data_IF_624447811792
#
_entry.id   IF_624447811792
#
_cell.length_a   1.000
_cell.length_b   1.000
_cell.length_c   1.000
_cell.angle_alpha   90.00
_cell.angle_beta   90.00
_cell.angle_gamma   90.00
#
_symmetry.space_group_name_H-M   'P 1'
#
loop_
_entity.id
_entity.type
_entity.pdbx_description
1 polymer ?
#
# COMPACT_ATOMS: atom_id res chain seq x y z
N UNK A 1 -12.28 -25.67 9.34
CA UNK A 1 -11.94 -25.39 7.61
C UNK A 1 -12.08 -23.70 7.66
N UNK A 2 -10.93 -23.52 6.57
CA UNK A 2 -10.27 -21.84 6.90
C UNK A 2 -11.90 -21.01 6.18
N UNK A 3 -12.81 -21.52 5.41
CA UNK A 3 -13.75 -20.64 4.65
C UNK A 3 -13.32 -19.67 3.75
N UNK A 4 -13.99 -18.41 4.48
CA UNK A 4 -13.59 -17.48 3.79
C UNK A 4 -11.81 -16.95 3.59
N UNK A 5 -11.24 -17.49 4.75
CA UNK A 5 -9.91 -17.17 4.47
C UNK A 5 -8.54 -18.61 3.75
N UNK A 6 -9.49 -19.42 2.93
CA UNK A 6 -9.20 -20.54 1.90
C UNK A 6 -8.27 -20.11 0.98
N UNK A 7 -7.09 -20.26 0.41
CA UNK A 7 -6.36 -19.91 -0.76
C UNK A 7 -7.47 -19.96 -1.93
N UNK A 8 -7.89 -18.73 -2.74
CA UNK A 8 -8.15 -18.77 -3.89
C UNK A 8 -7.79 -18.46 -5.11
N UNK A 9 -7.86 -19.43 -6.61
CA UNK A 9 -7.32 -18.43 -7.80
C UNK A 9 -8.69 -17.71 -7.83
N UNK A 10 -8.22 -16.74 -8.40
CA UNK A 10 -9.22 -15.85 -9.44
C UNK A 10 -8.41 -15.13 -10.71
N UNK A 11 -9.47 -14.77 -11.52
CA UNK A 11 -9.01 -14.37 -12.63
C UNK A 11 -9.68 -12.79 -12.40
N UNK A 12 -8.95 -11.70 -13.28
CA UNK A 12 -9.62 -10.57 -13.01
C UNK A 12 -9.51 -9.84 -14.41
N UNK A 13 -10.53 -8.76 -14.63
CA UNK A 13 -10.45 -8.06 -15.76
C UNK A 13 -10.30 -6.50 -15.12
N UNK A 14 -9.40 -5.47 -15.47
CA UNK A 14 -9.47 -4.14 -15.32
C UNK A 14 -9.11 -3.80 -13.77
N UNK A 15 -8.71 -4.82 -12.73
CA UNK A 15 -8.75 -4.45 -11.38
C UNK A 15 -7.51 -3.13 -11.10
N UNK A 16 -8.37 -2.06 -10.63
CA UNK A 16 -7.47 -0.74 -10.38
C UNK A 16 -6.43 -1.63 -9.16
N UNK A 17 -4.82 -0.93 -8.93
CA UNK A 17 -4.10 -1.38 -8.14
C UNK A 17 -2.95 0.12 -8.28
N UNK A 18 -2.51 0.39 -6.92
CA UNK A 18 -1.67 1.46 -6.42
C UNK A 18 -0.06 0.59 -6.71
N UNK A 19 0.75 0.85 -7.15
CA UNK A 19 2.14 -0.10 -6.49
C UNK A 19 2.86 0.96 -5.47
N UNK A 20 2.59 0.30 -4.18
CA UNK A 20 3.32 0.80 -2.85
C UNK A 20 4.51 0.71 -2.48
N UNK A 21 5.30 -0.63 -3.05
CA UNK A 21 6.91 -0.64 -2.94
C UNK A 21 7.03 -1.01 -4.44
N UNK A 22 8.12 -0.36 -4.50
CA UNK A 22 8.83 -1.60 -6.21
C UNK A 22 10.31 -2.21 -5.41
N UNK A 23 10.60 -2.77 -6.36
CA UNK A 23 11.99 -3.06 -6.54
C UNK A 23 12.98 -2.88 -6.35
N UNK A 24 12.99 -1.42 -6.36
CA UNK A 24 14.36 -0.59 -6.14
C UNK A 24 14.41 0.17 -4.74
N UNK A 25 13.15 0.21 -3.85
CA UNK A 25 13.28 0.45 -2.60
C UNK A 25 12.67 1.23 -2.37
N UNK A 26 11.23 1.88 -3.24
CA UNK A 26 10.86 2.74 -3.14
C UNK A 26 9.61 2.60 -2.31
N UNK A 27 9.04 3.22 -1.47
CA UNK A 27 8.18 3.12 -0.25
C UNK A 27 7.05 4.45 -0.51
N UNK A 28 5.61 4.24 -0.75
CA UNK A 28 4.84 5.39 -1.27
C UNK A 28 4.89 6.02 0.60
N UNK A 29 4.61 5.28 1.25
CA UNK A 29 3.90 5.33 2.33
C UNK A 29 5.39 6.43 3.15
N UNK A 30 6.70 5.48 3.08
CA UNK A 30 7.20 6.57 3.84
C UNK A 30 7.55 8.03 3.48
N UNK A 31 7.48 8.49 1.62
CA UNK A 31 7.24 9.46 1.31
C UNK A 31 6.89 10.37 2.35
N UNK A 32 5.39 10.06 2.07
CA UNK A 32 3.92 10.56 3.01
C UNK A 32 4.86 11.31 4.59
N UNK A 33 5.35 10.08 5.46
CA UNK A 33 5.68 10.59 6.58
C UNK A 33 6.64 11.56 6.53
N UNK A 34 7.38 11.41 5.99
CA UNK A 34 9.14 12.29 5.87
C UNK A 34 8.13 13.99 5.53
N UNK A 35 7.23 14.21 4.85
CA UNK A 35 6.28 15.41 4.74
C UNK A 35 5.61 15.73 5.74
N UNK A 36 5.38 15.12 6.48
CA UNK A 36 4.31 15.49 7.98
C UNK A 36 5.41 15.74 8.81
N UNK A 37 6.82 15.34 9.13
CA UNK A 37 8.07 15.83 9.60
C UNK A 37 7.39 17.79 9.71
N UNK A 38 7.04 18.31 8.75
CA UNK A 38 7.32 19.68 8.42
C UNK A 38 5.37 19.77 8.64
N UNK A 39 5.06 19.19 9.08
CA UNK A 39 3.00 19.53 9.56
C UNK A 39 3.51 20.34 10.95
N UNK A 40 2.88 21.90 10.51
CA UNK A 40 3.27 22.30 12.08
C UNK A 40 1.47 22.30 12.30
N UNK A 41 1.24 20.83 12.76
CA UNK A 41 0.28 20.67 14.01
C UNK A 41 0.73 20.85 15.16
N UNK A 42 1.20 22.68 15.62
CA UNK A 42 1.27 22.98 16.43
C UNK A 42 1.60 22.69 17.99
N UNK A 43 2.96 22.10 18.22
CA UNK A 43 3.51 22.53 19.35
C UNK A 43 2.64 23.38 20.40
#
# INVERSE_FOLDING_TARGET
ELGMEAIWKIEVEDFPAFILVDDKGNDFFQQISGRCDNCAITK
#
